data_IF_616849248060
#
_entry.id   IF_616849248060
#
_cell.length_a   1.000
_cell.length_b   1.000
_cell.length_c   1.000
_cell.angle_alpha   90.00
_cell.angle_beta   90.00
_cell.angle_gamma   90.00
#
_symmetry.space_group_name_H-M   'P 1'
#
loop_
_entity.id
_entity.type
_entity.pdbx_description
1 polymer ?
#
# COMPACT_ATOMS: atom_id res chain seq x y z
N UNK A 1 16.23 -15.61 -20.44
CA UNK A 1 16.41 -15.08 -19.31
C UNK A 1 15.76 -13.59 -19.30
N UNK A 2 16.20 -13.29 -20.14
CA UNK A 2 15.90 -11.49 -20.63
C UNK A 2 14.14 -11.20 -20.43
N UNK A 3 13.89 -12.30 -21.57
CA UNK A 3 12.57 -11.95 -22.31
C UNK A 3 11.20 -12.50 -20.86
N UNK A 4 11.54 -13.44 -20.29
CA UNK A 4 10.67 -13.63 -19.25
C UNK A 4 10.90 -13.02 -18.09
N UNK A 5 12.44 -12.20 -17.83
CA UNK A 5 11.76 -10.77 -16.97
C UNK A 5 11.03 -9.64 -17.42
N UNK A 6 11.53 -9.29 -18.54
CA UNK A 6 10.46 -8.40 -19.42
C UNK A 6 9.03 -8.67 -19.35
N UNK A 7 8.98 -10.01 -19.49
CA UNK A 7 6.76 -10.41 -19.75
C UNK A 7 6.47 -10.52 -18.03
N UNK A 8 7.55 -10.86 -16.70
CA UNK A 8 7.27 -10.61 -15.89
C UNK A 8 6.96 -8.90 -15.07
N UNK A 9 7.95 -8.34 -15.54
CA UNK A 9 7.62 -6.80 -15.40
C UNK A 9 6.23 -6.32 -15.90
N UNK A 10 5.99 -6.37 -17.43
CA UNK A 10 4.55 -6.45 -17.73
C UNK A 10 2.98 -6.99 -17.27
N UNK A 11 3.55 -8.11 -16.98
CA UNK A 11 2.44 -9.04 -16.44
C UNK A 11 2.44 -8.05 -15.19
N UNK A 12 3.31 -7.50 -14.19
CA UNK A 12 2.90 -6.98 -13.19
C UNK A 12 2.64 -5.86 -13.12
N UNK A 13 3.21 -4.84 -13.84
CA UNK A 13 2.38 -3.56 -14.35
C UNK A 13 1.02 -3.64 -14.77
N UNK A 14 0.98 -4.15 -15.46
CA UNK A 14 -0.83 -5.03 -15.79
C UNK A 14 -1.37 -4.92 -14.56
N UNK A 15 -1.27 -6.20 -14.08
CA UNK A 15 -1.84 -6.73 -13.11
C UNK A 15 -2.23 -4.86 -11.36
N UNK A 16 -1.10 -4.73 -11.69
CA UNK A 16 -0.62 -3.09 -10.60
C UNK A 16 -2.03 -2.08 -11.23
N UNK A 17 -2.14 -1.98 -12.91
CA UNK A 17 -2.95 -0.82 -13.63
C UNK A 17 -3.96 -1.15 -12.87
N UNK A 18 -4.75 -2.68 -13.23
CA UNK A 18 -6.14 -3.05 -13.12
C UNK A 18 -7.04 -3.34 -11.58
N UNK A 19 -5.45 -3.31 -10.81
CA UNK A 19 -6.06 -3.69 -9.33
C UNK A 19 -6.37 -4.89 -8.60
N UNK A 20 -6.29 -5.82 -9.41
CA UNK A 20 -6.12 -7.19 -9.55
C UNK A 20 -6.07 -7.47 -8.26
N UNK A 21 -7.60 -8.38 -7.72
CA UNK A 21 -7.77 -8.60 -6.25
C UNK A 21 -6.50 -9.58 -5.77
N UNK A 22 -6.42 -10.97 -6.68
CA UNK A 22 -5.53 -12.02 -6.25
C UNK A 22 -4.25 -11.25 -6.37
N UNK A 23 -4.13 -10.21 -7.21
CA UNK A 23 -2.48 -10.40 -7.29
C UNK A 23 -1.74 -9.20 -5.63
N UNK A 24 -3.20 -8.33 -5.20
CA UNK A 24 -3.05 -7.57 -4.27
C UNK A 24 -2.88 -8.53 -2.96
N UNK A 25 -3.60 -10.06 -2.87
CA UNK A 25 -3.73 -10.96 -1.94
C UNK A 25 -2.52 -12.17 -2.02
N UNK A 26 -2.00 -12.06 -2.71
CA UNK A 26 -0.95 -13.37 -2.90
C UNK A 26 0.45 -13.04 -3.14
N UNK A 27 1.62 -13.48 -2.00
CA UNK A 27 2.74 -13.30 -2.28
C UNK A 27 3.52 -12.74 -1.30
N UNK A 28 4.54 -12.95 -0.87
CA UNK A 28 5.90 -12.57 0.68
C UNK A 28 4.89 -11.45 0.95
N UNK A 29 4.44 -11.81 2.35
CA UNK A 29 4.56 -10.40 3.20
C UNK A 29 5.54 -10.08 3.68
N UNK A 30 5.90 -8.85 3.74
CA UNK A 30 7.19 -8.14 4.24
C UNK A 30 6.44 -7.09 5.39
N UNK A 31 5.49 -6.83 5.48
CA UNK A 31 4.83 -5.86 6.47
C UNK A 31 3.61 -6.17 6.47
N UNK A 32 3.44 -6.40 7.73
CA UNK A 32 1.82 -6.93 8.19
C UNK A 32 2.38 -6.15 9.74
N UNK A 33 0.87 -4.83 10.02
CA UNK A 33 0.88 -4.61 11.10
C UNK A 33 -1.01 -4.77 11.50
N UNK A 34 -1.11 -5.42 12.99
CA UNK A 34 -2.30 -5.55 13.26
C UNK A 34 -2.68 -4.46 14.30
N UNK A 35 -4.13 -4.24 13.87
CA UNK A 35 -5.00 -3.34 14.98
C UNK A 35 -6.22 -3.32 15.51
N UNK A 36 -6.55 -3.50 17.02
CA UNK A 36 -7.32 -3.89 17.58
C UNK A 36 -8.20 -3.02 16.96
N UNK A 37 -9.89 -3.78 16.32
CA UNK A 37 -10.84 -3.13 16.28
C UNK A 37 -11.95 -2.91 17.42
N UNK A 38 -12.08 -2.01 17.91
CA UNK A 38 -13.18 -2.17 18.79
C UNK A 38 -14.87 -2.57 18.51
N UNK A 39 -15.74 -2.74 19.16
CA UNK A 39 -16.91 -3.51 18.80
C UNK A 39 -17.88 -2.56 17.49
N UNK A 40 -17.75 -1.52 17.23
CA UNK A 40 -18.30 -0.35 16.30
C UNK A 40 -17.52 0.29 15.90
N UNK A 41 -16.36 -0.51 15.32
CA UNK A 41 -15.35 -0.15 14.57
C UNK A 41 -15.73 -0.13 12.60
N UNK A 42 -17.05 -0.48 12.40
CA UNK A 42 -17.63 -0.52 11.27
C UNK A 42 -18.06 0.87 11.12
N UNK A 43 -18.55 1.67 11.98
CA UNK A 43 -19.07 2.91 12.30
C UNK A 43 -18.27 4.11 11.67
N UNK A 44 -16.92 3.62 12.40
CA UNK A 44 -15.67 4.34 13.06
C UNK A 44 -14.83 4.83 11.61
N UNK A 45 -14.32 3.47 11.19
CA UNK A 45 -13.62 3.02 9.51
C UNK A 45 -14.05 3.62 8.46
N UNK A 46 -13.47 4.59 7.98
CA UNK A 46 -13.72 4.99 6.59
C UNK A 46 -12.50 4.96 5.65
N UNK A 47 -12.34 3.94 5.30
CA UNK A 47 -11.34 3.69 4.13
C UNK A 47 -11.71 4.50 2.97
N UNK A 48 -12.16 5.29 2.85
CA UNK A 48 -12.45 5.83 1.55
C UNK A 48 -11.34 7.68 2.03
N UNK A 49 -11.59 7.40 3.01
CA UNK A 49 -11.26 9.16 3.13
C UNK A 49 -9.63 8.74 3.19
N UNK A 50 -8.78 7.35 3.24
CA UNK A 50 -7.59 7.24 4.15
C UNK A 50 -6.42 8.06 2.99
N UNK A 51 -7.36 8.27 1.20
CA UNK A 51 -6.57 8.94 0.76
C UNK A 51 -5.78 10.42 1.27
N UNK A 52 -6.77 11.06 1.59
CA UNK A 52 -7.17 12.10 2.32
C UNK A 52 -6.47 12.29 3.64
N UNK A 53 -6.74 11.22 4.65
CA UNK A 53 -6.30 11.47 6.10
C UNK A 53 -4.74 11.09 6.31
N UNK A 54 -4.60 10.10 5.17
CA UNK A 54 -2.84 10.09 4.79
C UNK A 54 -2.30 11.22 4.88
N UNK A 55 -1.54 10.89 5.57
CA UNK A 55 -0.42 12.33 5.48
C UNK A 55 0.08 12.13 4.01
N UNK A 56 0.13 13.03 2.54
CA UNK A 56 0.24 13.41 1.46
C UNK A 56 2.02 13.53 2.02
N UNK A 57 2.69 12.24 2.18
CA UNK A 57 4.28 12.81 2.38
C UNK A 57 5.24 13.31 1.03
N UNK A 58 5.96 14.31 1.80
CA UNK A 58 6.83 14.79 1.06
C UNK A 58 7.53 14.20 -0.45
N UNK A 59 7.70 12.49 0.00
CA UNK A 59 8.16 11.50 -0.81
C UNK A 59 6.97 10.45 -2.15
N UNK A 60 6.05 10.29 -1.17
CA UNK A 60 4.96 9.71 -1.50
C UNK A 60 3.71 10.10 -1.16
N UNK A 61 3.12 9.61 -2.27
CA UNK A 61 1.44 9.65 -2.87
C UNK A 61 0.86 8.44 -2.70
N UNK A 62 0.21 7.89 -2.09
CA UNK A 62 -0.78 6.34 -1.86
C UNK A 62 -2.22 6.92 -2.66
N UNK A 63 -2.23 5.81 -3.27
CA UNK A 63 -3.73 5.83 -4.40
C UNK A 63 -4.64 4.33 -3.14
N UNK A 64 -5.84 4.56 -3.18
CA UNK A 64 -6.47 3.51 -2.53
C UNK A 64 -7.75 2.98 -3.64
N UNK A 65 -7.85 1.49 -3.71
CA UNK A 65 -9.21 0.80 -3.88
C UNK A 65 -9.60 0.01 -3.34
N UNK A 66 -10.79 -0.02 -3.27
CA UNK A 66 -12.09 -1.14 -2.86
C UNK A 66 -11.49 -2.21 -3.89
N UNK A 67 -11.74 -3.59 -3.04
CA UNK A 67 -11.41 -4.69 -3.49
C UNK A 67 -12.58 -5.40 -3.39
N UNK A 68 -13.36 -6.42 -4.45
CA UNK A 68 -14.41 -7.30 -4.58
C UNK A 68 -14.81 -7.84 -3.08
N UNK A 69 -13.64 -8.39 -2.89
CA UNK A 69 -13.21 -9.00 -1.08
C UNK A 69 -13.40 -8.41 -0.14
N UNK A 70 -13.93 -6.85 -0.49
CA UNK A 70 -14.60 -6.14 0.83
C UNK A 70 -12.95 -5.64 1.60
N UNK A 71 -11.75 -5.99 0.85
CA UNK A 71 -10.91 -5.53 1.55
C UNK A 71 -10.06 -4.13 0.80
N UNK A 72 -9.24 -3.22 0.98
CA UNK A 72 -8.88 -2.23 0.46
C UNK A 72 -7.51 -2.43 0.04
N UNK A 73 -7.06 -2.34 -1.49
CA UNK A 73 -5.47 -2.48 -1.81
C UNK A 73 -5.15 -1.08 -1.72
N UNK A 74 -3.79 -0.63 -1.88
CA UNK A 74 -3.22 0.70 -1.90
C UNK A 74 -1.69 0.35 -2.48
N UNK A 75 -1.48 1.20 -3.20
CA UNK A 75 0.19 1.50 -3.75
C UNK A 75 0.58 2.96 -4.17
N UNK A 76 1.51 3.01 -4.17
CA UNK A 76 1.70 4.07 -4.82
C UNK A 76 1.45 4.45 -6.18
N UNK A 77 0.78 5.78 -5.97
CA UNK A 77 0.72 6.48 -7.70
C UNK A 77 1.90 6.51 -8.84
N UNK A 78 1.52 5.55 -9.87
CA UNK A 78 2.26 6.43 -11.14
C UNK A 78 3.67 6.89 -11.21
N UNK A 79 2.82 8.55 -11.00
CA UNK A 79 3.81 9.61 -10.82
C UNK A 79 4.98 9.81 -9.63
N UNK A 80 5.13 8.79 -9.30
CA UNK A 80 6.24 8.65 -8.12
C UNK A 80 8.06 8.63 -8.61
N UNK A 81 8.75 9.23 -7.66
CA UNK A 81 10.16 9.19 -7.83
C UNK A 81 10.80 8.00 -7.45
N UNK A 82 10.08 6.93 -6.31
CA UNK A 82 10.60 5.56 -6.25
C UNK A 82 10.24 4.85 -6.76
N UNK A 83 10.33 2.92 -6.93
CA UNK A 83 10.26 2.13 -7.28
C UNK A 83 9.46 1.39 -6.85
N UNK A 84 8.57 1.24 -7.18
CA UNK A 84 7.21 0.09 -5.85
C UNK A 84 7.71 -0.75 -5.14
N UNK A 85 8.40 -1.30 -4.20
CA UNK A 85 8.91 -2.47 -3.88
C UNK A 85 8.04 -3.86 -3.07
N UNK A 86 6.87 -2.30 -2.39
CA UNK A 86 5.68 -3.12 -2.02
C UNK A 86 4.44 -2.78 -2.70
N UNK A 87 3.59 -3.64 -2.37
CA UNK A 87 1.96 -3.51 -2.79
C UNK A 87 1.52 -3.77 -1.27
N UNK A 88 0.17 -2.71 -1.04
CA UNK A 88 -0.45 -2.34 0.16
C UNK A 88 -1.86 -3.23 -0.05
N UNK A 89 -2.19 -3.88 1.32
CA UNK A 89 -3.71 -4.28 1.47
C UNK A 89 -4.11 -4.01 3.06
N UNK A 90 -5.35 -3.35 2.92
CA UNK A 90 -5.69 -3.28 4.21
C UNK A 90 -6.86 -4.37 4.47
N UNK A 91 -6.90 -5.11 5.53
CA UNK A 91 -7.91 -6.24 5.38
C UNK A 91 -8.63 -6.30 6.72
N UNK A 92 -9.87 -6.30 7.09
CA UNK A 92 -10.71 -5.96 7.99
C UNK A 92 -10.99 -7.47 8.23
N UNK A 93 -10.69 -8.07 9.57
CA UNK A 93 -11.40 -9.56 10.20
C UNK A 93 -12.20 -9.38 11.14
N UNK A 94 -13.43 -9.48 10.83
CA UNK A 94 -14.79 -9.25 12.01
C UNK A 94 -13.96 -10.58 12.59
N UNK A 95 -14.08 -11.54 12.33
CA UNK A 95 -14.16 -12.68 13.41
C UNK A 95 -12.63 -12.27 14.39
N UNK A 96 -11.66 -11.41 14.31
CA UNK A 96 -11.32 -11.79 14.91
C UNK A 96 -10.99 -10.18 15.88
N UNK A 97 -11.82 -9.51 15.36
CA UNK A 97 -11.99 -8.07 15.95
C UNK A 97 -10.34 -7.36 15.46
N UNK A 98 -9.98 -7.20 13.68
CA UNK A 98 -8.94 -6.35 14.27
C UNK A 98 -8.84 -6.08 12.69
N UNK A 99 -7.42 -5.08 12.09
CA UNK A 99 -7.97 -4.66 11.13
C UNK A 99 -5.96 -4.85 10.58
N UNK A 100 -6.01 -5.19 9.45
CA UNK A 100 -4.65 -5.59 9.28
C UNK A 100 -4.42 -4.99 8.42
N UNK A 101 -2.65 -4.29 8.14
CA UNK A 101 -2.21 -3.24 6.97
C UNK A 101 -1.30 -4.45 6.90
N UNK A 102 -1.11 -4.80 5.73
CA UNK A 102 -0.33 -5.73 5.18
C UNK A 102 0.58 -4.94 3.82
N UNK A 103 1.86 -5.20 3.47
CA UNK A 103 2.90 -4.79 2.55
C UNK A 103 2.87 -6.43 2.28
N UNK A 104 3.04 -6.34 0.90
CA UNK A 104 3.69 -7.87 0.12
C UNK A 104 4.55 -7.27 -0.61
N UNK A 105 5.79 -8.02 -1.11
CA UNK A 105 6.28 -7.80 -1.96
C UNK A 105 6.01 -7.60 -3.39
N UNK A 106 6.64 -6.97 -4.08
CA UNK A 106 6.26 -6.56 -5.60
C UNK A 106 7.24 -7.61 -6.10
N UNK A 107 6.66 -8.55 -7.36
CA UNK A 107 7.14 -9.56 -7.59
C UNK A 107 8.04 -9.41 -8.80
N UNK A 108 8.00 -7.97 -9.38
CA UNK A 108 8.69 -7.57 -10.45
C UNK A 108 10.09 -6.90 -9.47
N UNK A 109 10.12 -6.43 -8.26
CA UNK A 109 11.10 -5.75 -7.67
C UNK A 109 11.97 -7.46 -7.24
N UNK A 110 11.09 -8.24 -7.18
CA UNK A 110 12.17 -9.75 -6.50
C UNK A 110 12.38 -10.10 -7.18
N UNK A 111 12.02 -10.69 -8.79
CA UNK A 111 12.64 -11.02 -9.53
C UNK A 111 13.48 -9.54 -10.20
N UNK A 112 13.87 -8.91 -10.12
CA UNK A 112 15.17 -8.00 -10.24
C UNK A 112 16.24 -8.39 -9.24
N UNK A 113 15.98 -8.58 -7.76
CA UNK A 113 16.86 -8.71 -7.05
C UNK A 113 17.44 -10.28 -6.95
N UNK A 114 17.21 -11.06 -7.58
CA UNK A 114 16.84 -12.38 -7.43
C UNK A 114 17.34 -12.85 -8.74
N UNK A 115 18.02 -11.65 -10.02
CA UNK A 115 17.82 -12.32 -11.10
C UNK A 115 19.47 -11.27 -11.38
N UNK A 116 19.82 -10.33 -10.36
CA UNK A 116 20.99 -9.55 -10.06
C UNK A 116 22.18 -10.26 -10.14
N UNK A 117 22.70 -11.26 -8.92
CA UNK A 117 23.32 -12.54 -8.45
C UNK A 117 23.98 -13.01 -9.75
N UNK A 118 23.20 -14.06 -10.49
CA UNK A 118 23.58 -14.85 -11.52
C UNK A 118 23.78 -13.66 -12.98
N UNK A 119 23.06 -12.35 -13.29
CA UNK A 119 23.84 -11.68 -13.91
C UNK A 119 25.21 -11.50 -14.08
N UNK A 120 25.83 -10.86 -12.83
CA UNK A 120 27.09 -10.57 -12.00
C UNK A 120 28.12 -11.49 -12.11
N UNK A 121 27.42 -12.77 -12.32
CA UNK A 121 28.25 -14.17 -11.98
C UNK A 121 28.90 -14.51 -14.09
N UNK A 122 27.58 -14.15 -14.51
CA UNK A 122 28.05 -14.30 -16.46
C UNK A 122 28.72 -13.50 -16.69
N UNK A 123 28.46 -12.30 -15.98
CA UNK A 123 28.98 -11.10 -16.94
C UNK A 123 29.14 -10.08 -15.51
N UNK A 124 30.96 -9.85 -15.40
CA UNK A 124 31.25 -9.22 -14.42
C UNK A 124 31.38 -7.87 -14.57
N UNK A 125 31.67 -7.72 -15.74
CA UNK A 125 31.27 -6.02 -16.59
C UNK A 125 29.61 -5.18 -16.05
N UNK A 126 28.71 -6.13 -15.69
CA UNK A 126 26.94 -6.00 -15.17
C UNK A 126 27.28 -5.53 -13.40
N UNK A 127 29.06 -5.86 -12.88
CA UNK A 127 28.77 -5.83 -11.33
C UNK A 127 28.37 -4.29 -10.71
N UNK A 128 28.20 -3.35 -11.39
CA UNK A 128 27.50 -1.89 -10.91
C UNK A 128 26.03 -2.04 -10.57
N UNK A 129 25.38 -3.16 -11.18
CA UNK A 129 24.02 -3.72 -10.86
C UNK A 129 23.79 -3.73 -9.19
N UNK A 130 24.63 -4.42 -8.74
CA UNK A 130 24.53 -4.86 -7.29
C UNK A 130 24.36 -3.36 -6.46
N UNK A 131 24.40 -2.18 -6.94
CA UNK A 131 24.31 -1.17 -6.42
C UNK A 131 22.88 -1.16 -6.41
N UNK A 132 21.92 -1.39 -7.06
CA UNK A 132 20.35 -1.47 -6.91
C UNK A 132 19.54 -2.53 -5.62
N UNK A 133 20.36 -3.37 -5.31
CA UNK A 133 20.12 -3.75 -3.93
C UNK A 133 20.21 -3.32 -2.98
N UNK A 134 21.34 -2.03 -2.46
CA UNK A 134 21.02 -1.42 -1.03
C UNK A 134 19.98 -0.11 -1.79
N UNK A 135 19.75 0.52 -3.42
CA UNK A 135 18.71 1.72 -3.62
C UNK A 135 17.29 0.85 -3.00
N UNK A 136 17.27 -0.62 -3.72
CA UNK A 136 15.97 -1.12 -3.23
C UNK A 136 15.72 -1.24 -1.68
N UNK A 137 16.56 -1.89 -0.68
CA UNK A 137 17.19 -1.44 0.57
C UNK A 137 16.19 -0.04 1.08
N UNK A 138 16.73 0.72 0.45
CA UNK A 138 16.43 2.13 0.36
C UNK A 138 14.72 2.18 -0.08
N UNK A 139 14.41 2.14 -0.60
CA UNK A 139 13.02 2.43 -1.39
C UNK A 139 12.06 1.52 -0.38
N UNK A 140 12.39 0.54 0.21
CA UNK A 140 11.86 -1.18 1.20
C UNK A 140 11.35 0.10 2.74
N UNK A 141 12.17 0.60 2.77
CA UNK A 141 12.12 1.89 4.33
C UNK A 141 11.80 3.00 3.91
N UNK A 142 11.40 3.90 3.02
CA UNK A 142 10.32 4.94 3.11
C UNK A 142 9.28 4.80 2.82
N UNK A 143 9.25 2.95 2.33
CA UNK A 143 8.19 2.70 1.95
C UNK A 143 7.32 2.16 3.29
N UNK A 144 8.12 1.32 4.23
CA UNK A 144 7.84 0.88 4.96
C UNK A 144 7.46 2.07 6.68
N UNK A 145 7.67 3.37 6.41
CA UNK A 145 7.32 4.37 6.96
C UNK A 145 5.83 5.00 6.72
N UNK A 146 5.86 4.75 5.37
CA UNK A 146 4.46 5.18 4.63
C UNK A 146 3.60 4.49 5.19
N UNK A 147 3.67 3.16 4.89
CA UNK A 147 2.96 2.13 5.97
C UNK A 147 2.24 2.09 6.43
N UNK A 148 3.44 1.54 7.60
CA UNK A 148 2.92 2.63 8.73
C UNK A 148 2.07 3.88 9.16
N UNK A 149 2.09 4.97 8.43
CA UNK A 149 1.64 5.68 8.72
C UNK A 149 0.16 5.82 8.28
N UNK A 150 0.16 4.97 7.23
CA UNK A 150 -1.43 4.31 6.91
C UNK A 150 -1.72 3.65 8.62
N UNK A 151 -0.90 2.44 8.66
CA UNK A 151 -1.73 2.02 10.21
C UNK A 151 -1.76 3.13 11.61
N UNK A 152 -0.86 4.13 11.69
CA UNK A 152 -1.57 4.70 12.43
C UNK A 152 -2.72 5.47 12.22
N UNK A 153 -2.89 5.69 11.04
CA UNK A 153 -4.30 6.60 10.60
C UNK A 153 -5.26 5.73 10.88
N UNK A 154 -5.44 4.49 10.30
CA UNK A 154 -6.20 3.70 11.32
C UNK A 154 -6.53 3.27 12.18
N UNK A 155 -5.44 3.42 12.95
CA UNK A 155 -5.30 3.35 14.53
C UNK A 155 -6.14 4.09 14.75
N UNK A 156 -5.72 5.82 14.60
CA UNK A 156 -6.59 7.45 14.99
C UNK A 156 -8.11 6.62 14.63
N UNK A 157 -8.31 6.64 13.63
CA UNK A 157 -9.94 6.10 13.02
C UNK A 157 -10.78 5.38 14.26
N UNK A 158 -9.96 4.29 14.44
CA UNK A 158 -10.38 3.21 15.10
C UNK A 158 -10.78 3.82 16.65
N UNK A 159 -9.97 4.63 17.43
CA UNK A 159 -10.21 5.76 18.37
C UNK A 159 -11.03 6.33 18.48
N UNK A 160 -11.72 6.92 17.63
CA UNK A 160 -12.55 8.15 17.04
C UNK A 160 -12.25 8.77 17.13
N UNK A 161 -11.12 9.42 15.84
CA UNK A 161 -10.84 10.46 15.91
C UNK A 161 -11.62 10.61 14.59
N UNK A 162 -12.31 11.99 14.44
CA UNK A 162 -13.10 11.61 12.99
C UNK A 162 -12.13 12.30 11.59
N UNK A 163 -12.23 11.02 10.92
CA UNK A 163 -11.89 10.94 9.52
C UNK A 163 -12.43 12.09 8.58
N UNK A 164 -11.55 12.80 7.49
CA UNK A 164 -11.99 13.75 6.89
C UNK A 164 -13.30 13.50 6.41
N UNK A 165 -13.90 12.28 5.80
CA UNK A 165 -15.05 12.10 5.39
C UNK A 165 -16.28 12.66 6.20
N UNK A 166 -16.37 11.70 7.61
CA UNK A 166 -17.10 12.28 9.13
C UNK A 166 -17.14 13.73 9.63
N UNK A 167 -15.85 14.56 9.32
CA UNK A 167 -15.67 16.09 9.65
C UNK A 167 -16.43 17.14 8.11
N UNK A 168 -16.49 16.80 6.91
CA UNK A 168 -17.17 16.83 6.17
C UNK A 168 -18.94 16.76 5.99
N UNK A 169 -19.12 15.68 6.10
CA UNK A 169 -20.59 15.32 6.49
C UNK A 169 -21.41 15.94 7.80
N UNK A 170 -20.11 16.53 8.42
CA UNK A 170 -20.73 17.45 9.67
C UNK A 170 -20.61 18.68 9.10
N UNK A 171 -20.26 19.17 8.30
CA UNK A 171 -19.64 20.67 7.75
C UNK A 171 -21.38 20.72 6.77
N UNK A 172 -21.54 19.91 6.22
CA UNK A 172 -22.86 19.72 5.54
C UNK A 172 -24.05 19.59 5.96
N UNK A 173 -23.71 19.07 6.89
CA UNK A 173 -25.37 19.01 8.23
C UNK A 173 -25.16 20.52 8.69
N UNK A 174 -24.68 20.90 9.45
CA UNK A 174 -24.36 22.53 9.89
C UNK A 174 -25.12 23.20 8.95
N UNK A 175 -24.79 23.15 7.47
CA UNK A 175 -24.99 24.49 6.60
C UNK A 175 -26.17 24.12 5.56
N UNK A 176 -27.05 22.56 5.89
CA UNK A 176 -28.26 22.90 5.84
C UNK A 176 -29.68 23.10 6.73
N UNK A 177 -29.07 23.34 8.50
CA UNK A 177 -29.93 24.02 8.98
C UNK A 177 -30.43 25.22 8.36
N UNK A 178 -31.89 25.74 8.27
CA UNK A 178 -32.23 27.18 8.47
C UNK A 178 -31.85 27.99 9.28
N UNK A 179 -31.37 29.20 9.31
CA UNK A 179 -31.44 29.63 10.26
C UNK A 179 -32.65 30.06 11.08
N UNK A 180 -33.65 29.42 11.77
CA UNK A 180 -34.71 30.18 12.44
C UNK A 180 -34.53 31.39 12.87
#
# INVERSE_FOLDING_TARGET
MVFALCALLLIDLVLQFFWNARYFSWGIRIFNQRIAAPTDWRTRLSLSSLEYDVPRGKYLHLVFRRLPDGSYAFRESFAQRFYPIMRGRVVADPKRREVRVEGRFNWSALGMSLSIIPVVLVRPAAAPMLLMLPFFLVCYLVQKKMFGAVATVIEQQLRGVPSADAILRERLQVGQMPQA
#
